data_IF_161989469437
#
_entry.id   IF_161989469437
#
_cell.length_a   1.000
_cell.length_b   1.000
_cell.length_c   1.000
_cell.angle_alpha   90.00
_cell.angle_beta   90.00
_cell.angle_gamma   90.00
#
_symmetry.space_group_name_H-M   'P 1'
#
loop_
_entity.id
_entity.type
_entity.pdbx_description
1 polymer ?
#
# COMPACT_ATOMS: atom_id res chain seq x y z
N UNK A 1 0.82 32.08 -1.96
CA UNK A 1 1.44 31.81 -0.31
C UNK A 1 2.22 30.59 -0.50
N UNK A 2 3.32 30.30 0.45
CA UNK A 2 3.85 29.28 0.64
C UNK A 2 3.21 28.01 1.35
N UNK A 3 2.59 27.30 1.45
CA UNK A 3 2.14 26.26 2.14
C UNK A 3 2.80 25.82 3.27
N UNK A 4 2.95 26.35 5.09
CA UNK A 4 4.29 25.97 5.48
C UNK A 4 3.57 24.69 5.80
N UNK A 5 3.98 23.20 5.25
CA UNK A 5 4.27 21.96 5.75
C UNK A 5 4.04 21.67 6.76
N UNK A 6 3.47 21.36 7.78
CA UNK A 6 3.61 20.86 8.88
C UNK A 6 4.71 19.69 9.83
N UNK A 7 5.22 20.23 10.25
CA UNK A 7 6.44 18.91 10.86
C UNK A 7 5.32 17.63 11.03
N UNK A 8 4.15 17.60 11.69
CA UNK A 8 3.40 15.84 11.46
C UNK A 8 3.64 15.48 9.87
N UNK A 9 3.15 16.76 9.05
CA UNK A 9 3.74 16.28 7.50
C UNK A 9 4.69 15.78 6.67
N UNK A 10 5.48 16.37 7.51
CA UNK A 10 6.96 15.75 6.99
C UNK A 10 7.55 14.59 7.85
N UNK A 11 6.99 14.03 8.95
CA UNK A 11 7.13 13.43 9.20
C UNK A 11 6.68 12.11 8.98
N UNK A 12 5.01 12.32 8.47
CA UNK A 12 4.29 11.14 7.70
C UNK A 12 4.79 11.00 6.79
N UNK A 13 5.19 11.61 5.85
CA UNK A 13 5.84 11.90 4.42
C UNK A 13 7.33 10.82 4.47
N UNK A 14 7.74 11.09 5.57
CA UNK A 14 8.98 10.22 5.65
C UNK A 14 9.15 9.15 5.99
N UNK A 15 8.38 8.57 7.17
CA UNK A 15 7.52 7.14 7.17
C UNK A 15 7.07 6.65 5.66
N UNK A 16 6.17 6.94 5.57
CA UNK A 16 5.48 7.11 3.81
C UNK A 16 6.55 6.43 3.26
N UNK A 17 7.41 7.39 2.77
CA UNK A 17 9.11 7.05 2.15
C UNK A 17 9.44 5.62 2.29
N UNK A 18 9.80 5.63 3.64
CA UNK A 18 10.30 4.14 4.34
C UNK A 18 9.85 3.07 3.83
N UNK A 19 8.21 3.52 4.31
CA UNK A 19 7.83 2.05 4.07
C UNK A 19 7.21 1.79 2.59
N UNK A 20 7.47 2.64 1.92
CA UNK A 20 7.23 2.36 0.12
C UNK A 20 8.79 1.63 -0.40
N UNK A 21 9.94 2.57 0.39
CA UNK A 21 11.42 1.45 -0.36
C UNK A 21 11.17 0.12 0.67
N UNK A 22 11.13 -0.07 1.98
CA UNK A 22 11.14 -1.53 2.67
C UNK A 22 9.93 -2.55 1.93
N UNK A 23 9.09 -1.96 1.07
CA UNK A 23 7.95 -2.98 1.09
C UNK A 23 8.02 -3.36 -0.99
N UNK A 24 8.67 -2.61 -1.45
CA UNK A 24 8.98 -2.49 -3.08
C UNK A 24 9.62 -3.85 -3.57
N UNK A 25 10.56 -3.98 -2.61
CA UNK A 25 11.46 -5.41 -2.92
C UNK A 25 11.04 -6.17 -2.38
N UNK A 26 9.26 -6.22 -1.83
CA UNK A 26 8.73 -7.36 -1.11
C UNK A 26 7.61 -7.66 -2.58
N UNK A 27 7.34 -7.17 -3.51
CA UNK A 27 5.96 -7.24 -4.23
C UNK A 27 6.04 -8.51 -4.95
N UNK A 28 5.23 -9.28 -4.74
CA UNK A 28 5.97 -10.65 -5.71
C UNK A 28 4.70 -10.88 -6.65
N UNK A 29 4.94 -10.38 -8.08
CA UNK A 29 3.94 -10.90 -9.25
C UNK A 29 3.68 -11.98 -9.18
N UNK A 30 2.00 -11.84 -9.14
CA UNK A 30 1.22 -13.06 -8.70
C UNK A 30 0.69 -13.87 -10.30
N UNK A 31 1.14 -13.17 -11.56
CA UNK A 31 1.31 -13.78 -12.62
C UNK A 31 2.17 -14.66 -12.66
N UNK A 32 3.34 -14.60 -12.23
CA UNK A 32 4.68 -15.35 -12.37
C UNK A 32 4.72 -16.67 -11.43
N UNK A 33 3.87 -16.59 -10.44
CA UNK A 33 3.28 -18.20 -9.67
C UNK A 33 2.76 -19.10 -10.34
N UNK A 34 2.51 -19.94 -9.64
CA UNK A 34 1.97 -21.98 -10.51
C UNK A 34 1.02 -21.62 -9.51
N UNK A 35 0.08 -22.14 -10.70
CA UNK A 35 -1.77 -22.12 -10.15
C UNK A 35 -1.39 -23.04 -9.09
N UNK A 36 -3.11 -22.45 -8.19
CA UNK A 36 -3.08 -22.86 -6.98
C UNK A 36 -2.16 -22.38 -5.94
N UNK A 37 -1.50 -21.20 -6.42
CA UNK A 37 -0.71 -20.27 -5.49
C UNK A 37 -1.72 -18.95 -5.14
N UNK A 38 -1.58 -18.75 -3.23
CA UNK A 38 -2.43 -17.41 -3.07
C UNK A 38 -1.89 -16.04 -3.93
N UNK A 39 -2.87 -15.40 -4.77
CA UNK A 39 -3.15 -14.11 -5.10
C UNK A 39 -2.65 -13.27 -3.98
N UNK A 40 -1.34 -12.14 -4.13
CA UNK A 40 -0.62 -11.43 -3.40
C UNK A 40 -1.46 -9.87 -3.86
N UNK A 41 -2.02 -8.75 -3.36
CA UNK A 41 -2.10 -7.63 -3.47
C UNK A 41 -1.88 -6.83 -2.88
N UNK A 42 -1.09 -5.55 -3.61
CA UNK A 42 -0.59 -4.38 -2.58
C UNK A 42 -0.84 -3.28 -2.39
N UNK A 43 -1.01 -2.03 -1.54
CA UNK A 43 -1.11 -0.83 -1.64
C UNK A 43 -0.97 -0.42 -2.67
N UNK A 44 -1.59 0.50 -3.20
CA UNK A 44 -1.05 1.05 -4.76
C UNK A 44 0.29 1.97 -4.72
N UNK A 45 -0.05 2.62 -3.20
CA UNK A 45 0.76 3.98 -2.63
C UNK A 45 2.24 3.66 -2.29
N UNK A 46 2.10 2.67 -1.55
CA UNK A 46 3.39 2.28 -0.51
C UNK A 46 4.04 0.80 -0.66
N UNK A 47 2.89 0.53 -1.52
CA UNK A 47 3.22 -1.56 -1.70
C UNK A 47 3.23 -2.06 -0.51
N UNK A 48 2.53 -2.04 0.35
CA UNK A 48 2.69 -2.57 1.44
C UNK A 48 1.32 -3.73 1.60
N UNK A 49 1.24 -5.14 1.40
CA UNK A 49 0.13 -6.05 1.33
C UNK A 49 -0.64 -5.65 1.97
N UNK A 50 -1.63 -5.94 1.15
CA UNK A 50 -3.18 -5.30 1.75
C UNK A 50 -4.35 -6.78 2.41
N UNK A 51 -4.41 -7.15 0.63
CA UNK A 51 -4.85 -8.55 0.95
C UNK A 51 -4.15 -10.01 0.24
N UNK A 52 -4.49 -10.89 0.80
CA UNK A 52 -3.89 -12.30 0.12
C UNK A 52 -4.65 -13.10 0.32
N UNK A 53 -5.27 -13.81 -0.81
CA UNK A 53 -6.38 -14.69 -1.19
C UNK A 53 -6.22 -15.96 -1.11
N UNK A 54 -6.44 -17.17 -0.69
CA UNK A 54 -6.35 -18.12 -2.24
C UNK A 54 -7.03 -18.24 -3.20
N UNK A 55 -6.44 -19.15 -4.31
CA UNK A 55 -6.98 -19.20 -5.44
C UNK A 55 -8.80 -19.60 -5.19
N UNK A 56 -9.08 -20.45 -4.77
CA UNK A 56 -10.64 -20.71 -3.70
C UNK A 56 -11.68 -19.58 -3.55
N UNK A 57 -10.54 -18.63 -2.87
CA UNK A 57 -11.54 -17.47 -2.29
C UNK A 57 -11.65 -16.04 -3.12
N UNK A 58 -13.13 -15.83 -3.58
CA UNK A 58 -13.81 -15.37 -4.79
C UNK A 58 -14.34 -13.78 -3.61
N UNK A 59 -14.65 -14.09 -2.82
CA UNK A 59 -15.23 -13.71 -1.37
C UNK A 59 -14.96 -12.63 -0.83
N UNK A 60 -13.35 -12.41 -0.56
CA UNK A 60 -12.50 -10.92 0.12
C UNK A 60 -12.77 -10.18 -1.19
N UNK A 61 -12.58 -9.49 -0.43
CA UNK A 61 -12.51 -8.08 -0.71
C UNK A 61 -11.16 -7.13 -0.83
N UNK A 62 -10.44 -7.58 -2.22
CA UNK A 62 -9.39 -6.83 -2.39
C UNK A 62 -9.37 -5.17 -2.47
N UNK A 63 -8.50 -4.73 -1.42
CA UNK A 63 -8.09 -3.67 -0.99
C UNK A 63 -6.79 -3.07 -2.09
N UNK A 64 -7.00 -2.08 -2.70
CA UNK A 64 -5.87 -1.27 -3.39
C UNK A 64 -5.10 -0.10 -2.47
N UNK A 65 -5.59 -0.02 -1.18
CA UNK A 65 -5.39 1.17 -0.21
C UNK A 65 -5.13 0.63 1.20
N UNK A 66 -3.87 0.78 1.49
CA UNK A 66 -3.35 0.36 3.27
C UNK A 66 -4.24 1.54 4.07
N UNK A 67 -4.32 1.18 5.02
CA UNK A 67 -5.00 1.96 6.44
C UNK A 67 -4.15 3.29 6.17
N UNK A 68 -3.23 3.18 6.39
CA UNK A 68 -1.75 4.04 6.29
C UNK A 68 -1.78 5.51 5.66
N UNK A 69 -2.02 4.63 4.01
CA UNK A 69 -2.43 5.44 3.06
C UNK A 69 -3.19 6.32 2.67
N UNK A 70 -4.25 5.64 3.17
CA UNK A 70 -5.75 5.92 3.70
C UNK A 70 -6.00 7.29 4.23
N UNK A 71 -5.15 6.56 5.39
CA UNK A 71 -5.48 8.28 6.73
C UNK A 71 -4.96 9.55 5.72
N UNK A 72 -3.65 9.27 5.66
CA UNK A 72 -2.65 10.30 4.33
C UNK A 72 -3.31 10.83 3.42
N UNK A 73 -4.78 10.31 3.11
CA UNK A 73 -5.83 10.50 1.62
C UNK A 73 -6.54 11.40 2.13
N UNK A 74 -7.20 10.83 3.46
CA UNK A 74 -7.98 11.92 4.41
C UNK A 74 -7.38 12.87 4.21
N UNK A 75 -5.75 13.18 5.30
CA UNK A 75 -5.52 14.34 5.12
C UNK A 75 -5.26 15.29 4.33
N UNK A 76 -5.30 14.81 3.06
CA UNK A 76 -5.04 15.67 1.91
C UNK A 76 -3.26 15.55 1.41
N UNK A 77 -2.81 14.14 2.01
CA UNK A 77 -1.23 14.69 1.95
C UNK A 77 -0.46 13.55 0.85
N UNK A 78 -1.75 12.68 0.37
CA UNK A 78 -1.49 12.05 -0.80
C UNK A 78 -2.21 12.10 -1.63
N UNK A 79 -2.50 11.91 -2.77
CA UNK A 79 -3.11 12.06 -4.30
C UNK A 79 -3.65 10.55 -4.92
#
# INVERSE_FOLDING_TARGET
MKETVSKEQRLAVEAFKKRRDENEPKMIDSSSLPAGTAMCYYCKHCYALTTKISESDFTTEIKDCCGECKAMKEKGWLK
#
